data_IF_866355782315
#
_entry.id   IF_866355782315
#
_cell.length_a   1.000
_cell.length_b   1.000
_cell.length_c   1.000
_cell.angle_alpha   90.00
_cell.angle_beta   90.00
_cell.angle_gamma   90.00
#
_symmetry.space_group_name_H-M   'P 1'
#
loop_
_entity.id
_entity.type
_entity.pdbx_description
1 polymer ?
#
# COMPACT_ATOMS: atom_id res chain seq x y z
N UNK A 1 9.53 21.62 18.58
CA UNK A 1 9.03 19.97 19.21
C UNK A 1 7.97 19.39 18.25
N UNK A 2 8.26 18.34 17.54
CA UNK A 2 7.50 17.51 17.05
C UNK A 2 6.16 16.83 17.71
N UNK A 3 5.24 17.26 17.27
CA UNK A 3 3.74 15.78 17.71
C UNK A 3 3.18 15.61 16.68
N UNK A 4 2.88 14.22 17.04
CA UNK A 4 1.94 13.48 15.84
C UNK A 4 1.02 12.89 16.52
N UNK A 5 0.00 12.74 15.71
CA UNK A 5 -1.65 12.89 15.51
C UNK A 5 -1.87 11.55 14.64
N UNK A 6 -2.18 10.47 15.60
CA UNK A 6 -2.42 8.87 14.54
C UNK A 6 -4.14 9.12 14.43
N UNK A 7 -4.34 9.42 12.87
CA UNK A 7 -5.70 9.94 12.93
C UNK A 7 -6.68 8.55 12.08
N UNK A 8 -5.46 7.31 11.56
CA UNK A 8 -6.35 6.24 11.35
C UNK A 8 -4.91 5.46 10.72
N UNK A 9 -5.72 3.99 11.03
CA UNK A 9 -4.76 3.16 11.12
C UNK A 9 -3.79 2.39 12.21
N UNK A 10 -4.24 2.77 12.74
CA UNK A 10 -3.53 2.66 14.34
C UNK A 10 -4.33 1.33 15.13
N UNK A 11 -3.60 0.40 15.08
CA UNK A 11 -4.61 -0.89 16.04
C UNK A 11 -5.90 -1.62 15.03
N UNK A 12 -5.81 -1.04 13.70
CA UNK A 12 -6.77 -1.13 12.62
C UNK A 12 -5.57 -1.62 11.34
N UNK A 13 -6.69 -1.54 10.23
CA UNK A 13 -6.42 -1.83 8.98
C UNK A 13 -7.71 -0.62 8.57
N UNK A 14 -6.70 0.28 7.41
CA UNK A 14 -7.55 1.04 6.63
C UNK A 14 -7.57 2.16 7.27
N UNK A 15 -7.85 3.22 6.47
CA UNK A 15 -7.68 4.89 6.49
C UNK A 15 -6.99 5.05 7.27
N UNK A 16 -5.34 4.88 6.93
CA UNK A 16 -4.28 5.49 7.33
C UNK A 16 -4.37 6.67 7.05
N UNK A 17 -4.27 7.65 8.21
CA UNK A 17 -3.39 8.86 8.20
C UNK A 17 -3.03 9.33 9.68
N UNK A 18 -2.07 10.03 9.36
CA UNK A 18 -1.03 10.56 10.31
C UNK A 18 -0.79 12.13 9.77
N UNK A 19 -1.47 13.15 11.33
CA UNK A 19 -0.97 14.41 11.38
C UNK A 19 0.42 14.65 11.68
N UNK A 20 2.00 15.24 11.37
CA UNK A 20 3.25 15.92 11.92
C UNK A 20 2.97 17.44 12.43
N UNK A 21 3.40 17.85 13.33
CA UNK A 21 3.44 19.31 13.37
C UNK A 21 3.85 19.64 14.69
N UNK A 22 4.48 20.89 14.47
CA UNK A 22 5.81 21.74 15.61
C UNK A 22 5.40 22.65 16.37
N UNK A 23 3.65 22.76 16.30
CA UNK A 23 3.04 23.57 17.08
C UNK A 23 2.59 24.54 16.55
N UNK A 24 3.18 25.15 15.53
CA UNK A 24 2.45 26.22 14.29
C UNK A 24 2.05 25.61 13.11
N UNK A 25 2.54 24.84 12.48
CA UNK A 25 2.71 24.30 11.18
C UNK A 25 2.51 22.79 11.31
N UNK A 26 1.18 22.13 10.61
CA UNK A 26 0.43 20.67 10.09
C UNK A 26 0.33 20.45 8.98
N UNK A 27 1.18 19.06 9.00
CA UNK A 27 1.27 18.64 7.62
C UNK A 27 0.50 17.17 7.83
N UNK A 28 -0.52 16.70 6.98
CA UNK A 28 -1.06 15.49 7.51
C UNK A 28 -0.50 14.88 6.05
N UNK A 29 -0.38 13.32 6.65
CA UNK A 29 0.29 12.03 5.58
C UNK A 29 -0.58 11.35 5.73
N UNK A 30 -0.89 11.02 4.18
CA UNK A 30 -2.21 10.14 3.82
C UNK A 30 -3.92 10.74 4.34
N UNK A 31 -4.85 10.18 3.60
CA UNK A 31 -6.04 10.68 3.78
C UNK A 31 -6.93 9.10 3.39
N UNK A 32 -6.48 8.42 4.02
CA UNK A 32 -7.42 7.09 3.88
C UNK A 32 -8.92 6.53 4.62
N UNK A 33 -9.12 5.92 3.48
CA UNK A 33 -10.91 5.37 4.46
C UNK A 33 -10.79 4.13 4.61
N UNK A 34 -11.64 2.87 5.19
CA UNK A 34 -11.43 1.94 5.75
C UNK A 34 -12.92 1.39 5.57
N UNK A 35 -12.24 0.30 4.35
CA UNK A 35 -13.05 -0.29 3.44
C UNK A 35 -13.86 -1.31 4.27
N UNK A 36 -15.00 -1.10 4.05
CA UNK A 36 -15.94 -2.16 5.06
C UNK A 36 -16.46 -2.09 6.21
N UNK A 37 -16.15 -0.54 6.68
CA UNK A 37 -16.69 0.16 7.91
C UNK A 37 -18.20 1.30 7.14
N UNK A 38 -18.69 1.44 7.82
CA UNK A 38 -19.64 2.20 7.66
C UNK A 38 -19.92 3.61 8.58
N UNK A 39 -20.68 5.14 8.55
CA UNK A 39 -20.43 5.94 9.13
C UNK A 39 -19.29 6.72 9.42
N UNK A 40 -18.87 7.21 10.60
CA UNK A 40 -17.61 7.71 10.72
C UNK A 40 -16.49 7.07 11.24
N UNK A 41 -16.61 5.57 11.72
CA UNK A 41 -15.22 4.41 11.04
C UNK A 41 -15.11 4.05 9.59
N UNK A 42 -15.65 5.13 8.91
CA UNK A 42 -14.56 5.02 7.51
C UNK A 42 -14.25 5.59 7.02
N UNK A 43 -13.80 6.61 7.49
CA UNK A 43 -12.95 8.15 7.43
C UNK A 43 -11.93 8.06 8.92
N UNK A 44 -10.55 8.47 8.92
CA UNK A 44 -10.26 9.50 9.85
C UNK A 44 -10.87 10.19 10.66
N UNK A 45 -9.86 10.04 11.51
CA UNK A 45 -10.48 10.58 12.97
C UNK A 45 -9.72 11.61 13.44
N UNK A 46 -10.12 12.92 12.67
CA UNK A 46 -9.60 14.29 13.20
C UNK A 46 -9.48 15.00 14.34
N UNK A 47 -8.02 14.77 15.04
CA UNK A 47 -7.67 15.71 16.35
C UNK A 47 -7.96 16.83 16.34
N UNK A 48 -8.04 17.42 15.39
CA UNK A 48 -8.45 18.70 14.90
C UNK A 48 -9.15 19.37 12.93
N UNK A 49 -10.02 20.24 13.55
CA UNK A 49 -10.09 20.88 12.52
C UNK A 49 -9.32 21.03 11.02
N UNK A 50 -9.96 19.97 10.09
CA UNK A 50 -9.47 19.96 8.41
C UNK A 50 -8.73 21.42 8.11
N UNK A 51 -9.30 22.35 8.27
CA UNK A 51 -8.80 23.85 7.82
C UNK A 51 -8.11 24.15 8.33
N UNK A 52 -7.17 23.94 9.80
CA UNK A 52 -5.85 23.97 10.14
C UNK A 52 -4.49 23.26 9.99
N UNK A 53 -4.70 22.48 8.77
CA UNK A 53 -4.43 21.24 8.22
C UNK A 53 -3.17 22.18 6.98
N UNK A 54 -1.56 22.52 6.78
CA UNK A 54 -1.43 23.55 6.32
C UNK A 54 -0.81 22.70 5.05
N UNK A 55 -0.58 21.82 4.68
CA UNK A 55 -0.39 20.57 3.75
C UNK A 55 -0.52 18.82 3.86
N UNK A 56 -1.07 19.03 2.62
CA UNK A 56 -1.57 17.33 2.80
C UNK A 56 -0.66 16.44 1.35
N UNK A 57 -0.11 14.93 2.15
CA UNK A 57 0.89 14.39 0.83
C UNK A 57 0.47 13.57 1.07
N UNK A 58 0.59 12.70 -0.27
CA UNK A 58 -0.11 11.51 -0.39
C UNK A 58 1.25 10.43 -1.27
N UNK A 59 0.84 9.58 0.42
CA UNK A 59 2.28 8.57 -0.83
C UNK A 59 2.09 7.83 -1.53
N UNK A 60 1.01 6.90 -1.84
CA UNK A 60 0.16 6.50 -3.23
C UNK A 60 -1.03 6.45 -3.26
N UNK A 61 -2.12 5.77 -4.73
CA UNK A 61 -3.28 5.98 -4.66
C UNK A 61 -3.96 4.71 -4.42
N UNK A 62 -3.73 4.34 -2.92
CA UNK A 62 -4.66 3.17 -2.72
C UNK A 62 -5.85 3.50 -1.21
N UNK A 63 -6.87 3.29 -2.04
CA UNK A 63 -8.19 3.61 -1.15
C UNK A 63 -8.14 4.12 0.35
N UNK A 64 -7.23 3.14 1.55
CA UNK A 64 -6.63 3.64 2.54
C UNK A 64 -5.48 4.43 2.87
N UNK A 65 -5.20 5.04 1.94
CA UNK A 65 -4.49 6.40 1.98
C UNK A 65 -4.86 7.72 1.28
N UNK A 66 -5.76 7.55 0.22
CA UNK A 66 -6.42 8.57 -0.16
C UNK A 66 -7.80 8.67 -0.61
N UNK A 67 -8.81 7.60 -0.28
CA UNK A 67 -9.72 7.87 -0.49
C UNK A 67 -10.71 9.21 1.04
N UNK A 68 -10.30 9.39 1.44
CA UNK A 68 -10.54 10.39 2.42
C UNK A 68 -10.52 11.79 1.92
N UNK A 69 -10.06 12.34 0.47
CA UNK A 69 -9.08 13.38 0.05
C UNK A 69 -10.78 14.60 -0.54
N UNK A 70 -11.91 13.53 -0.90
CA UNK A 70 -13.24 14.43 -0.88
C UNK A 70 -13.69 15.01 -0.08
N UNK A 71 -13.94 14.23 0.98
CA UNK A 71 -14.30 14.44 2.46
C UNK A 71 -13.62 15.62 3.40
N UNK A 72 -12.01 15.45 3.56
CA UNK A 72 -11.25 16.57 3.73
C UNK A 72 -11.90 17.94 2.90
N UNK A 73 -11.98 17.80 1.93
CA UNK A 73 -12.35 19.32 1.38
C UNK A 73 -14.01 19.36 1.62
N UNK A 74 -14.87 18.52 1.41
CA UNK A 74 -16.15 19.35 2.25
C UNK A 74 -16.11 19.54 3.61
N UNK A 75 -15.01 18.90 4.34
CA UNK A 75 -14.79 19.07 5.85
C UNK A 75 -14.23 20.65 5.99
N UNK A 76 -13.88 21.52 4.41
CA UNK A 76 -13.12 22.77 4.63
C UNK A 76 -11.34 22.51 4.26
N UNK A 77 -10.81 21.56 3.84
CA UNK A 77 -9.34 21.61 3.80
C UNK A 77 -9.06 22.46 2.14
N UNK A 78 -8.26 23.38 2.18
CA UNK A 78 -8.15 24.52 1.28
C UNK A 78 -6.80 24.18 0.04
N UNK A 79 -5.68 23.47 1.49
CA UNK A 79 -4.29 24.04 1.35
C UNK A 79 -3.83 22.96 0.06
N UNK A 80 -3.11 22.97 0.07
CA UNK A 80 -1.77 22.02 -1.46
C UNK A 80 -1.74 20.77 -1.12
N UNK A 81 -2.09 20.12 -1.90
CA UNK A 81 -1.74 18.02 -2.00
C UNK A 81 -1.01 17.47 -2.78
N UNK A 82 0.23 17.80 -1.86
CA UNK A 82 1.45 16.60 -2.80
C UNK A 82 1.53 15.31 -3.01
N UNK A 83 1.87 15.12 -4.09
CA UNK A 83 1.97 13.58 -4.64
C UNK A 83 3.19 13.29 -5.84
N UNK A 84 3.14 11.97 -5.96
CA UNK A 84 3.72 11.73 -7.35
C UNK A 84 3.13 11.96 -8.20
N UNK A 85 3.44 11.78 -9.47
CA UNK A 85 2.84 11.97 -10.65
C UNK A 85 1.90 10.91 -10.96
N UNK A 86 2.26 9.43 -10.75
CA UNK A 86 1.79 8.29 -10.53
C UNK A 86 0.39 8.40 -9.64
N UNK A 87 0.90 8.67 -8.66
CA UNK A 87 -0.32 8.55 -7.68
C UNK A 87 -1.62 9.74 -8.52
N UNK A 88 -1.09 11.06 -8.57
CA UNK A 88 -1.91 11.93 -9.58
C UNK A 88 -2.96 10.90 -10.68
N UNK A 89 -2.27 10.26 -11.72
CA UNK A 89 -2.68 9.84 -12.48
C UNK A 89 -3.88 8.18 -12.12
N UNK A 90 -3.33 7.87 -11.23
CA UNK A 90 -4.51 6.87 -10.36
C UNK A 90 -5.54 6.76 -9.45
N UNK A 91 -5.26 8.56 -9.06
CA UNK A 91 -5.99 8.85 -8.20
C UNK A 91 -7.81 9.15 -8.54
N UNK A 92 -7.57 9.15 -9.99
CA UNK A 92 -9.31 9.81 -10.29
C UNK A 92 -9.92 7.99 -10.32
N UNK A 93 -9.04 6.91 -10.51
CA UNK A 93 -9.92 6.10 -10.69
C UNK A 93 -10.52 5.42 -9.03
N UNK A 94 -9.44 5.82 -8.67
CA UNK A 94 -9.60 5.33 -6.71
C UNK A 94 -10.43 6.21 -6.14
N UNK A 95 -10.86 7.18 -6.37
CA UNK A 95 -11.75 8.04 -5.95
C UNK A 95 -13.14 8.15 -6.83
N UNK A 96 -12.99 7.53 -7.48
CA UNK A 96 -14.48 7.07 -8.69
C UNK A 96 -15.28 6.07 -8.11
N UNK A 97 -14.23 4.86 -7.50
CA UNK A 97 -14.49 3.36 -6.74
C UNK A 97 -15.12 3.48 -5.60
N UNK A 98 -14.27 4.42 -4.98
CA UNK A 98 -14.35 4.26 -3.14
C UNK A 98 -14.64 5.91 -2.50
N UNK A 99 -14.45 7.02 -3.27
CA UNK A 99 -15.01 8.25 -2.56
C UNK A 99 -16.67 8.17 -2.33
N UNK A 100 -17.37 8.75 -1.70
CA UNK A 100 -18.32 9.12 -1.35
C UNK A 100 -19.36 9.62 -2.82
N UNK A 101 -19.88 9.57 -3.32
CA UNK A 101 -20.23 9.79 -4.91
C UNK A 101 -20.64 11.18 -4.68
N UNK A 102 -21.21 11.68 -3.45
CA UNK A 102 -21.62 12.86 -3.40
C UNK A 102 -20.56 14.15 -3.15
N UNK A 103 -20.01 13.55 -2.19
CA UNK A 103 -18.19 13.88 -2.05
C UNK A 103 -17.60 14.17 -3.24
N UNK A 104 -17.62 13.18 -4.15
CA UNK A 104 -16.57 13.25 -5.04
C UNK A 104 -17.25 14.31 -6.56
N UNK A 105 -18.35 13.93 -6.75
CA UNK A 105 -19.10 15.04 -7.56
C UNK A 105 -18.96 16.66 -6.88
N UNK A 106 -18.72 17.16 -5.90
CA UNK A 106 -18.98 18.39 -5.30
C UNK A 106 -17.59 19.08 -4.81
N UNK A 107 -16.31 17.75 -4.17
CA UNK A 107 -15.61 17.79 -3.74
C UNK A 107 -14.32 17.59 -4.22
N UNK A 108 -14.34 17.17 -5.37
CA UNK A 108 -13.36 16.57 -6.12
C UNK A 108 -11.68 17.27 -6.01
N UNK A 109 -10.78 16.91 -5.59
CA UNK A 109 -9.41 17.80 -5.75
C UNK A 109 -9.07 18.49 -6.62
N UNK A 110 -8.83 19.94 -6.51
CA UNK A 110 -8.90 20.97 -7.32
C UNK A 110 -7.40 20.95 -8.18
N UNK A 111 -7.23 21.27 -8.95
CA UNK A 111 -6.14 21.46 -9.91
C UNK A 111 -5.08 22.17 -9.32
N UNK A 112 -5.36 23.16 -9.14
CA UNK A 112 -4.64 24.20 -8.26
C UNK A 112 -4.07 23.92 -6.49
N UNK A 113 -4.67 23.08 -6.55
CA UNK A 113 -4.02 22.62 -5.08
C UNK A 113 -2.97 20.92 -5.31
N UNK A 114 -3.03 20.52 -6.91
CA UNK A 114 -2.45 19.81 -6.70
C UNK A 114 -0.68 20.09 -6.73
N UNK A 115 0.33 19.43 -6.21
CA UNK A 115 1.44 19.78 -5.93
C UNK A 115 2.21 18.57 -6.49
N UNK A 116 2.92 18.33 -7.55
CA UNK A 116 3.81 17.48 -8.49
C UNK A 116 5.22 17.59 -7.41
N UNK A 117 5.77 15.91 -7.47
CA UNK A 117 7.19 15.99 -6.94
C UNK A 117 7.40 14.74 -7.57
N UNK A 118 9.05 14.30 -7.10
CA UNK A 118 9.32 12.97 -7.31
C UNK A 118 9.66 12.38 -6.16
N UNK A 119 9.62 11.16 -6.27
CA UNK A 119 10.61 10.64 -4.99
C UNK A 119 12.23 10.91 -4.75
N UNK A 120 12.30 11.06 -3.79
CA UNK A 120 13.80 11.73 -2.89
C UNK A 120 13.84 13.52 -2.90
N UNK A 121 12.70 13.92 -3.73
CA UNK A 121 12.45 15.06 -3.38
C UNK A 121 12.16 15.64 -1.94
N UNK A 122 12.70 16.92 -1.67
CA UNK A 122 12.69 17.18 -0.18
C UNK A 122 11.72 18.61 -0.44
N UNK A 123 10.67 18.56 0.17
CA UNK A 123 9.67 19.96 0.09
C UNK A 123 9.36 20.13 1.62
N UNK A 124 8.98 21.68 1.25
CA UNK A 124 8.89 22.60 2.65
C UNK A 124 7.51 23.30 2.95
N UNK A 125 7.06 22.74 4.43
CA UNK A 125 5.58 23.60 4.93
C UNK A 125 5.99 24.23 6.07
N UNK A 126 5.68 25.44 6.25
CA UNK A 126 6.55 26.09 6.95
C UNK A 126 7.65 26.09 7.64
N UNK A 127 8.36 25.91 8.91
CA UNK A 127 9.32 25.69 9.35
C UNK A 127 9.48 23.41 8.97
N UNK A 128 8.42 22.83 8.53
CA UNK A 128 8.64 21.57 8.71
C UNK A 128 9.23 21.01 7.11
N UNK A 129 10.60 20.70 7.11
CA UNK A 129 11.01 19.99 5.96
C UNK A 129 10.56 18.91 6.02
N UNK A 130 9.99 18.37 4.36
CA UNK A 130 9.36 16.76 4.14
C UNK A 130 10.42 16.35 2.80
N UNK A 131 11.29 15.71 3.47
CA UNK A 131 11.84 14.78 3.15
C UNK A 131 11.04 13.28 2.13
N UNK A 132 11.63 12.87 0.90
CA UNK A 132 10.64 11.76 0.72
C UNK A 132 11.35 10.62 -0.01
N UNK A 133 11.04 9.51 0.12
CA UNK A 133 11.85 8.60 -1.17
C UNK A 133 10.78 7.39 -1.90
N UNK A 134 11.44 6.53 -2.77
CA UNK A 134 10.69 5.51 -3.07
C UNK A 134 10.01 4.58 -2.31
N UNK A 135 8.88 3.85 -1.52
CA UNK A 135 8.93 3.34 -1.12
C UNK A 135 9.27 1.17 -1.19
N UNK A 136 9.34 1.61 -3.07
CA UNK A 136 9.26 -0.21 -3.55
C UNK A 136 7.72 -1.21 -3.13
N UNK A 137 6.60 -0.22 -3.16
CA UNK A 137 5.39 -0.65 -2.83
C UNK A 137 4.73 -1.27 -4.19
N UNK A 138 4.46 0.20 -4.78
CA UNK A 138 3.75 0.68 -6.13
C UNK A 138 4.72 1.84 -6.82
N UNK A 139 4.31 1.88 -8.00
CA UNK A 139 4.90 2.80 -9.50
C UNK A 139 4.43 4.10 -8.77
N UNK A 140 5.56 4.66 -8.30
CA UNK A 140 5.51 5.89 -7.36
C UNK A 140 4.96 6.41 -5.95
N UNK A 141 5.03 5.43 -5.35
CA UNK A 141 4.75 5.20 -4.21
C UNK A 141 5.90 5.52 -3.06
N UNK A 142 5.44 6.66 -2.27
CA UNK A 142 7.04 6.92 -0.87
C UNK A 142 6.52 6.65 -0.20
N UNK A 143 7.93 6.58 1.03
CA UNK A 143 7.52 7.37 2.28
C UNK A 143 7.88 8.68 2.48
N UNK A 144 7.69 8.87 3.44
CA UNK A 144 7.89 10.94 4.12
C UNK A 144 8.89 10.38 5.18
N UNK A 145 9.44 11.78 5.42
CA UNK A 145 10.53 11.98 6.77
C UNK A 145 10.18 13.74 7.08
N UNK A 146 9.59 13.53 8.40
CA UNK A 146 8.97 15.22 8.28
C UNK A 146 10.47 15.74 9.58
N UNK A 147 11.19 16.07 9.48
CA UNK A 147 12.13 17.06 10.02
C UNK A 147 12.03 18.49 10.80
N UNK A 148 12.40 18.90 12.01
CA UNK A 148 12.63 20.26 12.77
C UNK A 148 12.93 20.43 13.72
N UNK A 149 13.70 21.39 13.45
CA UNK A 149 14.72 21.72 15.01
C UNK A 149 16.15 20.45 14.98
N UNK A 150 15.83 19.52 13.71
CA UNK A 150 16.81 17.98 14.45
C UNK A 150 16.05 17.03 14.87
N UNK A 151 14.79 17.55 15.51
CA UNK A 151 14.09 16.17 15.57
C UNK A 151 12.93 15.83 14.45
N UNK A 152 12.67 14.33 14.02
CA UNK A 152 12.95 13.49 12.85
C UNK A 152 11.77 12.52 13.31
N UNK A 153 10.44 12.68 11.80
CA UNK A 153 9.63 11.44 12.17
C UNK A 153 9.56 11.10 11.02
N UNK A 154 9.71 9.82 10.82
CA UNK A 154 9.23 8.85 9.45
C UNK A 154 8.23 8.00 9.33
N UNK A 155 7.71 7.97 8.57
CA UNK A 155 6.05 7.47 8.11
C UNK A 155 6.59 7.06 6.95
N UNK A 156 6.38 5.00 7.27
CA UNK A 156 6.92 4.78 5.90
C UNK A 156 5.67 4.67 4.80
N UNK A 157 4.54 4.86 5.34
CA UNK A 157 3.30 4.42 4.51
C UNK A 157 3.33 3.13 4.11
N UNK A 158 3.03 2.30 2.94
CA UNK A 158 3.26 0.86 2.72
C UNK A 158 4.39 1.16 2.20
N UNK A 159 5.01 -0.15 2.42
CA UNK A 159 6.87 -0.57 1.72
C UNK A 159 7.02 -1.98 1.47
N UNK A 160 7.62 -1.93 0.50
CA UNK A 160 8.55 -3.40 0.37
C UNK A 160 9.89 -3.02 0.28
N UNK A 161 10.71 -3.50 0.75
CA UNK A 161 12.08 -2.80 1.11
C UNK A 161 13.03 -3.55 -0.29
N UNK A 162 12.53 -5.23 -0.04
CA UNK A 162 13.49 -6.05 -0.84
C UNK A 162 12.05 -6.36 -1.87
N UNK A 163 11.81 -5.51 -2.95
CA UNK A 163 11.01 -5.61 -4.19
C UNK A 163 11.65 -5.97 -5.16
N UNK A 164 11.36 -7.24 -5.76
CA UNK A 164 12.15 -7.22 -6.99
C UNK A 164 11.97 -6.54 -8.10
N UNK A 165 11.15 -5.99 -8.10
CA UNK A 165 10.78 -4.82 -9.53
C UNK A 165 10.97 -3.25 -8.98
N UNK A 166 10.16 -3.05 -7.99
CA UNK A 166 10.22 -1.10 -7.47
C UNK A 166 11.36 -1.05 -6.75
N UNK A 167 11.34 0.14 -6.98
CA UNK A 167 13.19 0.72 -5.84
C UNK A 167 12.59 0.88 -4.62
N UNK A 168 13.29 0.51 -3.81
CA UNK A 168 13.14 1.17 -2.65
C UNK A 168 14.47 2.13 -2.14
N UNK A 169 14.08 3.61 -2.08
CA UNK A 169 15.34 4.88 -1.58
C UNK A 169 15.27 4.12 0.02
N UNK A 170 16.63 4.23 0.82
CA UNK A 170 16.65 3.81 2.19
C UNK A 170 15.76 5.08 2.94
N UNK A 171 15.46 4.21 4.36
CA UNK A 171 14.88 5.02 4.88
C UNK A 171 16.07 5.84 6.19
N UNK A 172 15.74 6.93 6.46
CA UNK A 172 16.92 8.02 6.91
C UNK A 172 16.69 7.76 8.35
N UNK A 173 17.78 7.77 9.35
CA UNK A 173 17.66 7.61 10.45
C UNK A 173 16.75 8.65 11.46
N UNK A 174 16.45 8.78 12.81
CA UNK A 174 15.16 9.43 13.14
C UNK A 174 15.17 9.23 14.55
N UNK A 175 13.98 9.49 15.01
CA UNK A 175 13.71 9.83 16.94
C UNK A 175 12.15 8.51 17.04
N UNK A 176 11.45 8.97 16.05
CA UNK A 176 10.50 8.12 15.82
C UNK A 176 10.34 7.59 14.42
N UNK A 177 9.97 6.02 14.35
CA UNK A 177 10.20 5.45 13.03
C UNK A 177 7.83 5.24 13.28
N UNK A 178 7.16 5.24 12.12
CA UNK A 178 5.60 5.07 11.99
C UNK A 178 5.94 4.09 10.54
N UNK A 179 5.78 2.58 11.60
CA UNK A 179 6.44 2.21 10.29
C UNK A 179 4.66 0.90 10.15
N UNK A 180 4.81 0.55 8.50
CA UNK A 180 4.02 -0.65 7.97
C UNK A 180 4.16 -1.92 8.84
N UNK A 181 3.37 -2.36 9.71
CA UNK A 181 3.11 -3.42 10.27
C UNK A 181 2.19 -4.69 9.34
N UNK A 182 1.86 -3.96 8.08
CA UNK A 182 0.92 -4.68 7.79
C UNK A 182 0.88 -6.43 8.05
N UNK A 183 2.15 -7.05 7.88
CA UNK A 183 2.48 -8.24 8.64
C UNK A 183 2.72 -9.09 9.31
N UNK A 184 2.44 -7.71 10.54
CA UNK A 184 3.37 -8.19 12.13
C UNK A 184 4.84 -9.09 11.90
N UNK A 185 4.39 -10.05 12.46
CA UNK A 185 5.48 -11.13 12.34
C UNK A 185 5.89 -12.04 11.42
N UNK A 186 5.26 -11.97 10.40
CA UNK A 186 5.35 -13.31 9.59
C UNK A 186 6.90 -13.37 9.11
N UNK A 187 7.35 -14.65 9.10
CA UNK A 187 8.89 -15.16 9.36
C UNK A 187 9.64 -15.45 7.95
N UNK A 188 8.37 -15.28 6.89
CA UNK A 188 9.05 -15.40 5.72
C UNK A 188 9.23 -14.54 4.86
N UNK A 189 10.80 -14.21 4.09
CA UNK A 189 11.23 -13.50 3.39
C UNK A 189 10.27 -12.84 1.69
N UNK A 190 10.05 -12.03 1.32
CA UNK A 190 9.85 -11.96 0.19
C UNK A 190 10.46 -12.49 -0.68
N UNK A 191 11.89 -12.68 -1.15
CA UNK A 191 12.35 -13.13 -1.92
C UNK A 191 12.23 -14.70 -2.21
N UNK A 192 11.91 -15.62 -0.90
CA UNK A 192 11.26 -16.93 -0.57
C UNK A 192 10.08 -16.97 -0.83
N UNK A 193 9.17 -16.52 -0.96
CA UNK A 193 7.75 -16.39 -1.20
C UNK A 193 7.86 -16.35 -2.81
N UNK A 194 8.34 -15.48 -3.41
CA UNK A 194 8.54 -15.39 -5.01
C UNK A 194 9.22 -16.62 -5.34
N UNK A 195 10.32 -17.24 -4.66
CA UNK A 195 10.59 -18.24 -5.37
C UNK A 195 9.97 -19.26 -4.85
N UNK A 196 8.74 -19.73 -4.28
CA UNK A 196 8.18 -21.06 -4.01
C UNK A 196 6.87 -20.85 -4.50
N UNK A 197 6.45 -19.14 -5.24
CA UNK A 197 5.56 -19.18 -6.49
C UNK A 197 5.57 -19.49 -7.62
N UNK A 198 6.99 -18.71 -8.12
CA UNK A 198 8.13 -19.35 -9.31
C UNK A 198 7.81 -21.06 -10.09
N UNK A 199 8.33 -21.56 -8.20
CA UNK A 199 8.68 -23.36 -8.15
C UNK A 199 7.11 -23.68 -8.76
N UNK A 200 6.28 -23.39 -8.18
CA UNK A 200 4.63 -23.93 -8.13
C UNK A 200 4.52 -23.94 -9.40
N UNK A 201 4.54 -22.43 -10.25
CA UNK A 201 3.84 -22.31 -11.56
C UNK A 201 4.30 -22.84 -12.58
N UNK A 202 6.06 -23.59 -12.29
CA UNK A 202 6.74 -23.80 -13.25
C UNK A 202 6.20 -25.64 -12.66
N UNK A 203 5.63 -26.06 -11.45
CA UNK A 203 4.84 -27.19 -11.60
C UNK A 203 3.69 -27.52 -12.59
N UNK A 204 2.93 -26.40 -13.22
CA UNK A 204 2.06 -25.89 -13.42
C UNK A 204 2.23 -25.52 -15.07
N UNK A 205 3.15 -24.96 -15.50
CA UNK A 205 3.74 -24.97 -16.78
C UNK A 205 2.53 -25.31 -17.81
N UNK A 206 2.11 -26.46 -18.25
CA UNK A 206 0.85 -26.46 -18.98
C UNK A 206 -0.83 -26.20 -18.70
N UNK A 207 -0.35 -25.09 -17.13
CA UNK A 207 -1.86 -24.62 -17.21
C UNK A 207 -2.11 -24.27 -15.69
N UNK A 208 -2.13 -22.89 -15.04
CA UNK A 208 -2.89 -22.63 -14.17
C UNK A 208 -3.30 -21.19 -14.05
N UNK A 209 -4.25 -20.82 -13.25
CA UNK A 209 -4.78 -19.67 -12.83
C UNK A 209 -4.15 -18.84 -11.72
N UNK A 210 -3.60 -17.45 -12.05
CA UNK A 210 -3.10 -16.37 -10.97
C UNK A 210 -3.99 -15.26 -10.67
N UNK A 211 -4.95 -15.20 -10.25
CA UNK A 211 -5.88 -13.93 -9.80
C UNK A 211 -4.69 -12.74 -9.66
N UNK A 212 -4.52 -11.79 -9.73
CA UNK A 212 -3.14 -10.92 -9.47
C UNK A 212 -4.19 -9.42 -9.89
N UNK A 213 -3.55 -8.10 -9.17
CA UNK A 213 -3.80 -6.25 -9.22
C UNK A 213 -3.95 -5.88 -10.71
N UNK A 214 -4.06 -4.85 -11.05
CA UNK A 214 -3.80 -4.57 -12.13
C UNK A 214 -2.47 -3.94 -11.55
N UNK A 215 -1.95 -3.53 -11.13
CA UNK A 215 -0.58 -3.12 -10.37
C UNK A 215 0.36 -3.31 -9.28
N UNK A 216 1.75 -3.17 -9.04
CA UNK A 216 2.19 -3.61 -8.13
C UNK A 216 2.56 -4.94 -8.33
N UNK A 217 1.92 -6.07 -7.23
CA UNK A 217 2.44 -7.37 -7.51
C UNK A 217 2.28 -8.21 -9.13
N UNK A 218 1.64 -7.77 -9.96
CA UNK A 218 1.11 -8.24 -11.08
C UNK A 218 2.29 -8.34 -11.82
N UNK A 219 3.62 -7.34 -11.44
CA UNK A 219 4.34 -7.22 -12.11
C UNK A 219 5.74 -8.12 -11.15
N UNK A 220 5.78 -7.95 -9.97
CA UNK A 220 6.66 -9.63 -8.64
C UNK A 220 5.92 -10.39 -9.42
N UNK A 221 4.86 -11.43 -9.70
CA UNK A 221 4.51 -12.21 -10.33
C UNK A 221 5.13 -12.57 -11.85
N UNK A 222 4.91 -11.49 -12.99
CA UNK A 222 5.63 -11.74 -13.86
C UNK A 222 7.41 -11.62 -13.80
N UNK A 223 8.05 -11.34 -12.76
CA UNK A 223 9.49 -11.21 -12.36
C UNK A 223 9.38 -12.58 -11.75
N UNK A 224 8.78 -12.84 -10.94
CA UNK A 224 8.97 -14.47 -10.48
C UNK A 224 8.84 -15.86 -11.16
N UNK A 225 7.94 -15.78 -12.14
CA UNK A 225 7.55 -16.83 -13.12
C UNK A 225 8.49 -16.52 -14.17
N UNK A 226 9.11 -18.12 -14.78
CA UNK A 226 10.53 -17.97 -15.59
C UNK A 226 9.73 -19.60 -16.91
N UNK A 227 8.41 -19.15 -16.74
CA UNK A 227 7.62 -20.24 -17.82
C UNK A 227 6.91 -19.47 -18.75
N UNK A 228 6.50 -19.88 -19.92
CA UNK A 228 5.41 -18.96 -21.13
C UNK A 228 4.25 -18.82 -20.56
N UNK A 229 3.72 -17.51 -20.42
CA UNK A 229 2.39 -17.28 -19.59
C UNK A 229 1.27 -16.58 -20.33
N UNK A 230 0.06 -16.50 -20.59
CA UNK A 230 -1.15 -15.29 -20.57
C UNK A 230 -1.37 -14.71 -19.82
N UNK A 231 -1.62 -13.28 -20.50
CA UNK A 231 -2.50 -12.36 -19.18
C UNK A 231 -3.93 -12.03 -19.79
N UNK A 232 -4.76 -11.55 -19.04
CA UNK A 232 -6.28 -10.89 -19.41
C UNK A 232 -5.21 -9.92 -20.43
N UNK A 233 -5.91 -9.80 -21.54
CA UNK A 233 -5.80 -8.69 -22.53
C UNK A 233 -5.87 -7.30 -21.96
N UNK A 234 -7.02 -6.89 -21.50
CA UNK A 234 -6.98 -5.22 -20.75
C UNK A 234 -5.57 -5.25 -19.60
N UNK A 235 -4.91 -6.29 -18.80
CA UNK A 235 -3.51 -6.01 -17.88
C UNK A 235 -2.38 -5.24 -18.65
N UNK A 236 -2.54 -5.82 -20.67
CA UNK A 236 -1.27 -5.30 -20.81
C UNK A 236 -0.83 -3.69 -21.03
N UNK A 237 -1.86 -3.06 -21.04
CA UNK A 237 -1.37 -1.17 -21.05
C UNK A 237 -0.96 -0.90 -19.93
N UNK A 238 -1.49 -0.83 -19.08
CA UNK A 238 -1.20 -1.04 -17.43
C UNK A 238 -0.01 -1.56 -16.73
N UNK A 239 0.23 -2.65 -17.85
CA UNK A 239 1.78 -3.42 -17.19
C UNK A 239 2.48 -2.53 -17.66
N UNK A 240 2.48 -2.23 -19.16
CA UNK A 240 3.30 -1.72 -20.01
C UNK A 240 3.43 -0.05 -19.18
N UNK A 241 2.80 0.20 -18.98
CA UNK A 241 2.74 1.84 -18.60
C UNK A 241 3.91 1.78 -17.00
N UNK A 242 3.31 1.05 -16.28
CA UNK A 242 4.24 0.58 -15.07
C UNK A 242 5.67 0.63 -14.88
N UNK A 243 6.25 -0.52 -16.38
CA UNK A 243 7.60 -1.19 -16.68
C UNK A 243 8.15 0.22 -17.36
N UNK A 244 7.78 1.28 -17.67
CA UNK A 244 8.07 2.28 -18.54
C UNK A 244 8.02 3.29 -17.69
N UNK A 245 7.45 3.86 -16.59
CA UNK A 245 7.60 4.74 -15.64
C UNK A 245 8.82 5.11 -15.43
N UNK A 246 8.91 6.31 -15.41
CA UNK A 246 10.34 6.70 -15.26
C UNK A 246 10.79 6.30 -13.54
N UNK A 247 12.25 5.78 -13.81
CA UNK A 247 12.69 5.50 -12.20
C UNK A 247 11.78 4.32 -11.12
N UNK A 248 10.57 3.69 -11.83
CA UNK A 248 9.91 2.94 -10.63
C UNK A 248 10.19 1.41 -10.94
N UNK A 249 11.07 1.28 -11.86
CA UNK A 249 11.46 -0.19 -12.12
C UNK A 249 12.93 0.17 -11.98
N UNK A 250 13.29 -1.34 -11.34
CA UNK A 250 15.32 -1.47 -11.07
C UNK A 250 15.39 -1.61 -12.46
N UNK A 251 16.87 -0.57 -12.88
CA UNK A 251 17.18 -0.46 -14.56
C UNK A 251 17.20 -1.27 -14.89
N UNK A 252 18.00 -2.73 -14.24
CA UNK A 252 17.91 -4.35 -15.01
C UNK A 252 17.29 -5.50 -15.19
N UNK A 253 15.82 -4.69 -14.82
CA UNK A 253 14.94 -5.52 -14.51
C UNK A 253 13.74 -5.28 -15.63
N UNK A 254 13.96 -3.86 -16.23
CA UNK A 254 12.98 -3.32 -17.64
C UNK A 254 13.02 -3.94 -18.40
N UNK A 255 14.37 -4.08 -19.02
CA UNK A 255 14.30 -5.24 -19.82
C UNK A 255 14.08 -6.50 -20.05
N UNK A 256 14.10 -7.25 -18.90
CA UNK A 256 13.53 -8.63 -18.54
C UNK A 256 11.61 -8.37 -19.07
N UNK A 257 11.12 -7.67 -17.63
CA UNK A 257 9.84 -7.34 -17.68
C UNK A 257 9.25 -7.14 -19.23
N UNK A 258 9.98 -6.10 -19.48
CA UNK A 258 9.59 -5.61 -21.20
C UNK A 258 9.26 -7.04 -22.26
N UNK A 259 10.15 -7.84 -22.27
CA UNK A 259 10.40 -9.10 -22.97
C UNK A 259 9.52 -10.16 -22.39
N UNK A 260 9.32 -10.10 -20.85
CA UNK A 260 8.31 -10.76 -20.99
C UNK A 260 6.99 -10.61 -21.12
N UNK A 261 6.88 -9.45 -20.91
CA UNK A 261 5.00 -8.75 -21.52
C UNK A 261 4.90 -9.17 -23.17
N UNK A 262 5.80 -8.83 -23.63
CA UNK A 262 5.98 -8.67 -25.11
C UNK A 262 5.69 -10.19 -25.56
N UNK A 263 6.01 -11.13 -24.76
CA UNK A 263 6.10 -12.59 -25.20
C UNK A 263 4.65 -12.87 -24.27
N UNK A 264 4.48 -12.73 -23.35
CA UNK A 264 3.19 -13.59 -23.20
C UNK A 264 1.48 -12.95 -23.98
N UNK A 265 1.03 -13.99 -23.69
CA UNK A 265 -0.14 -14.54 -24.79
C UNK A 265 -1.63 -13.34 -24.56
N UNK A 266 -2.30 -12.66 -24.91
CA UNK A 266 -3.63 -12.53 -24.42
C UNK A 266 -4.44 -13.42 -24.16
N UNK A 267 -5.02 -13.48 -23.67
CA UNK A 267 -6.67 -14.21 -23.37
C UNK A 267 -7.87 -13.46 -22.52
N UNK A 268 -8.55 -13.46 -23.72
CA UNK A 268 -10.02 -12.50 -23.09
C UNK A 268 -11.07 -13.33 -22.94
N UNK A 269 -11.79 -12.88 -21.96
CA UNK A 269 -12.85 -13.63 -20.85
C UNK A 269 -13.64 -14.29 -21.62
N UNK A 270 -14.22 -15.92 -21.48
CA UNK A 270 -15.26 -16.42 -22.29
C UNK A 270 -14.05 -17.19 -23.58
N UNK A 271 -12.93 -16.94 -23.77
CA UNK A 271 -12.05 -18.13 -24.16
C UNK A 271 -11.50 -19.30 -23.66
N UNK A 272 -11.09 -20.73 -24.37
CA UNK A 272 -11.07 -21.61 -22.93
C UNK A 272 -9.60 -21.09 -22.53
N UNK A 273 -9.23 -21.91 -21.04
CA UNK A 273 -7.94 -21.44 -20.27
C UNK A 273 -6.82 -21.96 -21.21
N UNK A 274 -5.57 -21.61 -21.24
CA UNK A 274 -5.04 -21.24 -21.91
C UNK A 274 -3.97 -22.51 -21.76
N UNK A 275 -3.42 -23.72 -22.27
CA UNK A 275 -2.36 -24.12 -22.10
C UNK A 275 -1.22 -23.73 -21.74
N UNK A 276 -1.39 -22.65 -20.97
CA UNK A 276 0.12 -21.88 -19.90
C UNK A 276 -0.48 -21.59 -18.94
N UNK A 277 0.15 -20.82 -17.74
CA UNK A 277 0.20 -20.23 -16.80
C UNK A 277 -0.91 -18.87 -16.98
N UNK A 278 -1.94 -18.62 -16.56
CA UNK A 278 -2.87 -17.25 -17.01
C UNK A 278 -2.91 -16.29 -15.91
N UNK A 279 -2.35 -15.13 -15.83
CA UNK A 279 -2.79 -14.26 -14.88
C UNK A 279 -3.77 -13.20 -15.79
N UNK A 280 -4.97 -12.73 -14.74
CA UNK A 280 -6.23 -12.66 -14.48
C UNK A 280 -6.12 -11.15 -13.36
N UNK A 281 -6.81 -10.41 -13.87
CA UNK A 281 -6.82 -9.24 -13.02
C UNK A 281 -8.73 -9.61 -12.68
N UNK A 282 -8.78 -9.84 -11.14
CA UNK A 282 -8.84 -8.88 -10.12
C UNK A 282 -8.71 -9.63 -9.01
N UNK A 283 -6.88 -9.50 -8.37
CA UNK A 283 -6.74 -9.68 -7.38
C UNK A 283 -7.22 -10.84 -6.10
N UNK A 284 -8.38 -10.58 -6.14
CA UNK A 284 -9.06 -10.81 -5.12
C UNK A 284 -9.96 -12.07 -5.53
N UNK A 285 -10.31 -12.08 -6.82
CA UNK A 285 -11.08 -12.33 -8.00
C UNK A 285 -12.32 -12.88 -7.57
N UNK A 286 -13.41 -11.28 -6.88
CA UNK A 286 -14.63 -11.06 -6.74
C UNK A 286 -15.08 -10.29 -7.82
N UNK A 287 -13.99 -9.60 -8.48
CA UNK A 287 -15.01 -8.76 -9.76
C UNK A 287 -13.51 -9.15 -11.17
N UNK A 288 -14.10 -8.26 -12.18
CA UNK A 288 -13.39 -7.96 -13.25
C UNK A 288 -13.25 -9.65 -14.09
N UNK A 289 -11.88 -9.45 -14.61
CA UNK A 289 -11.55 -11.17 -15.31
C UNK A 289 -11.56 -12.25 -14.54
N UNK A 290 -11.03 -11.93 -13.63
CA UNK A 290 -10.88 -12.99 -12.54
C UNK A 290 -12.17 -13.96 -11.60
N UNK A 291 -13.51 -13.46 -11.81
CA UNK A 291 -14.51 -13.74 -11.22
C UNK A 291 -14.61 -15.07 -12.41
N UNK A 292 -15.15 -14.78 -13.73
CA UNK A 292 -15.11 -15.69 -14.60
C UNK A 292 -13.87 -16.69 -15.15
N UNK A 293 -12.70 -16.26 -14.60
CA UNK A 293 -11.94 -17.22 -15.24
C UNK A 293 -12.02 -18.08 -13.61
N UNK A 294 -12.21 -17.78 -12.45
CA UNK A 294 -11.87 -18.86 -11.86
C UNK A 294 -12.57 -19.57 -11.22
N UNK A 295 -13.99 -19.45 -11.90
CA UNK A 295 -14.99 -19.91 -12.16
C UNK A 295 -15.21 -21.22 -12.98
N UNK A 296 -14.60 -21.02 -14.20
CA UNK A 296 -13.83 -21.48 -15.45
C UNK A 296 -12.76 -22.54 -14.85
N UNK A 297 -11.84 -22.01 -14.20
CA UNK A 297 -11.34 -22.75 -13.11
C UNK A 297 -11.08 -23.72 -12.46
N UNK A 298 -12.58 -23.92 -11.23
CA UNK A 298 -13.04 -24.00 -10.27
C UNK A 298 -13.76 -25.63 -11.23
N UNK A 299 -14.83 -25.31 -12.09
CA UNK A 299 -15.05 -26.34 -13.71
C UNK A 299 -14.67 -27.12 -13.91
N UNK A 300 -13.50 -26.96 -14.12
CA UNK A 300 -12.72 -27.54 -15.20
C UNK A 300 -11.37 -28.47 -14.85
N UNK A 301 -11.06 -27.80 -12.60
CA UNK A 301 -10.19 -28.46 -12.04
C UNK A 301 -8.92 -27.89 -12.54
N UNK A 302 -8.71 -26.66 -13.55
CA UNK A 302 -7.90 -25.90 -13.39
C UNK A 302 -7.11 -25.68 -12.58
N UNK A 303 -5.94 -25.47 -12.15
CA UNK A 303 -4.69 -25.63 -11.48
C UNK A 303 -4.51 -23.95 -10.76
N UNK A 304 -4.96 -23.07 -9.77
CA UNK A 304 -5.10 -21.96 -8.80
C UNK A 304 -4.58 -21.92 -8.20
N UNK A 305 -3.63 -20.47 -8.14
CA UNK A 305 -2.61 -20.12 -7.14
C UNK A 305 -3.09 -18.53 -7.01
N UNK A 306 -3.37 -18.37 -5.29
CA UNK A 306 -3.67 -17.60 -5.15
C UNK A 306 -2.87 -16.49 -4.47
N UNK A 307 -2.72 -15.10 -4.60
CA UNK A 307 -1.17 -14.78 -3.83
C UNK A 307 -1.35 -13.49 -3.06
N UNK A 308 -2.37 -12.96 -2.83
CA UNK A 308 -2.86 -11.82 -2.52
C UNK A 308 -3.72 -11.72 -0.91
N UNK A 309 -4.44 -10.82 -0.48
CA UNK A 309 -5.34 -11.09 0.64
C UNK A 309 -6.37 -12.00 0.40
N UNK A 310 -7.07 -12.76 0.84
CA UNK A 310 -8.41 -13.09 1.00
C UNK A 310 -9.37 -13.07 2.11
N UNK A 311 -10.29 -12.39 1.77
CA UNK A 311 -11.38 -11.75 2.61
C UNK A 311 -11.59 -12.96 2.68
N UNK A 312 -12.45 -13.21 4.19
CA UNK A 312 -12.99 -14.16 5.03
C UNK A 312 -14.99 -14.25 4.01
N UNK A 313 -14.85 -15.43 3.43
CA UNK A 313 -16.25 -15.69 2.64
C UNK A 313 -15.92 -14.99 1.16
N UNK A 314 -15.35 -14.77 0.55
CA UNK A 314 -14.48 -14.69 -1.07
C UNK A 314 -14.36 -16.15 -1.58
N UNK A 315 -14.67 -15.76 -3.62
CA UNK A 315 -14.62 -16.78 -3.52
C UNK A 315 -13.45 -17.78 -3.65
N UNK A 316 -12.08 -16.99 -3.28
CA UNK A 316 -10.45 -17.77 -3.06
C UNK A 316 -10.30 -17.96 -2.07
N UNK A 317 -11.24 -17.02 -0.85
CA UNK A 317 -10.88 -17.66 0.69
C UNK A 317 -11.97 -19.33 0.40
N UNK A 318 -12.53 -19.29 -0.21
CA UNK A 318 -13.46 -20.55 -0.08
C UNK A 318 -12.64 -21.73 -0.61
N UNK A 319 -11.93 -21.86 -2.11
CA UNK A 319 -11.46 -22.24 -2.56
C UNK A 319 -9.99 -23.12 -2.13
N UNK A 320 -9.63 -21.93 -1.04
CA UNK A 320 -8.67 -22.66 -0.32
C UNK A 320 -8.60 -23.59 0.49
N UNK A 321 -10.27 -23.00 1.36
CA UNK A 321 -10.63 -24.08 2.29
C UNK A 321 -11.17 -25.54 2.19
N UNK A 322 -11.48 -25.36 0.76
CA UNK A 322 -11.72 -26.65 0.36
C UNK A 322 -10.58 -27.02 -0.09
N UNK A 323 -9.32 -27.04 -0.51
CA UNK A 323 -8.25 -27.64 -0.90
C UNK A 323 -8.22 -27.85 -2.31
N UNK A 324 -9.10 -26.86 -3.15
CA UNK A 324 -9.33 -26.66 -4.57
C UNK A 324 -8.16 -25.32 -4.79
N UNK A 325 -7.53 -24.58 -4.31
CA UNK A 325 -6.93 -23.72 -4.74
C UNK A 325 -5.06 -23.45 -3.81
N UNK A 326 -4.14 -23.57 -4.01
CA UNK A 326 -3.01 -23.36 -2.92
C UNK A 326 -3.20 -21.55 -2.92
N UNK A 327 -2.69 -21.51 -1.84
CA UNK A 327 -2.26 -19.98 -1.83
C UNK A 327 -1.04 -19.99 -0.96
N UNK A 328 0.00 -19.19 -1.75
CA UNK A 328 1.45 -18.44 -1.19
C UNK A 328 1.17 -16.78 -1.79
N UNK A 329 1.35 -16.29 -0.69
CA UNK A 329 1.42 -14.91 -0.60
C UNK A 329 2.18 -13.90 -0.80
N UNK A 330 2.36 -13.32 -2.11
CA UNK A 330 3.63 -12.86 -2.35
C UNK A 330 3.57 -11.22 -1.65
N UNK A 331 4.40 -11.34 -0.49
CA UNK A 331 4.48 -9.69 0.58
C UNK A 331 4.21 -8.62 -0.74
N UNK A 332 3.54 -7.79 -0.11
CA UNK A 332 3.51 -6.57 -0.54
C UNK A 332 3.85 -5.62 0.31
N UNK A 333 4.08 -6.37 1.85
CA UNK A 333 4.28 -4.80 2.64
C UNK A 333 5.50 -6.03 3.58
N UNK A 334 6.60 -5.42 4.32
CA UNK A 334 7.36 -5.77 5.51
C UNK A 334 6.98 -7.46 6.20
N UNK A 335 7.70 -8.05 5.56
CA UNK A 335 7.84 -9.50 6.63
C UNK A 335 8.58 -9.17 7.72
N UNK A 336 8.74 -9.82 9.20
CA UNK A 336 9.31 -9.93 10.19
C UNK A 336 10.81 -9.42 9.71
N UNK A 337 11.46 -10.41 9.20
CA UNK A 337 12.99 -9.58 8.78
C UNK A 337 12.91 -8.54 7.96
N UNK A 338 12.29 -7.86 7.08
CA UNK A 338 12.32 -6.76 6.43
C UNK A 338 12.07 -5.55 7.71
N UNK A 339 11.23 -6.02 8.36
CA UNK A 339 10.51 -4.93 10.02
C UNK A 339 12.01 -4.66 10.46
N UNK A 340 12.76 -5.78 11.20
CA UNK A 340 13.67 -5.76 11.70
C UNK A 340 14.74 -4.68 11.02
N UNK A 341 14.96 -5.21 9.74
CA UNK A 341 15.71 -4.34 8.92
C UNK A 341 15.98 -2.91 9.12
N UNK A 342 14.71 -2.34 8.40
CA UNK A 342 14.04 -1.25 8.58
C UNK A 342 13.92 -0.31 10.05
N UNK A 343 13.90 -1.05 10.71
CA UNK A 343 13.99 -0.49 12.05
C UNK A 343 15.41 -0.44 12.70
N UNK A 344 16.75 -1.53 12.22
CA UNK A 344 17.98 -1.33 12.66
C UNK A 344 18.77 -0.01 11.80
N UNK A 345 18.03 -0.25 10.35
CA UNK A 345 18.41 1.10 9.68
C UNK A 345 18.36 2.34 9.71
N UNK A 346 17.13 2.53 10.25
CA UNK A 346 16.57 3.77 10.81
C UNK A 346 17.32 4.41 12.22
N UNK A 347 18.15 3.26 12.83
CA UNK A 347 18.90 3.88 13.98
C UNK A 347 17.69 3.43 15.16
N UNK A 348 17.78 2.27 15.28
CA UNK A 348 16.42 1.61 16.43
C UNK A 348 15.40 2.49 17.31
N UNK A 349 14.97 3.44 16.28
CA UNK A 349 14.14 4.57 16.98
C UNK A 349 12.81 4.00 17.99
N UNK A 350 11.90 4.88 18.63
CA UNK A 350 10.83 4.75 19.12
C UNK A 350 10.09 3.93 17.77
N UNK A 351 8.85 3.09 17.71
CA UNK A 351 8.43 2.73 17.20
C UNK A 351 7.03 2.74 17.33
N UNK A 352 6.28 3.32 15.92
CA UNK A 352 4.64 2.59 16.44
C UNK A 352 4.24 2.20 14.80
N UNK A 353 3.35 1.01 14.92
CA UNK A 353 3.10 0.27 13.69
C UNK A 353 1.69 0.43 13.11
N UNK A 354 1.53 0.67 11.87
CA UNK A 354 0.28 0.83 11.57
C UNK A 354 -0.31 -0.05 10.88
N UNK A 355 -1.50 -0.36 10.23
CA UNK A 355 -2.45 -0.95 9.28
C UNK A 355 -2.55 -2.39 9.53
N UNK A 356 -2.32 -2.90 10.93
CA UNK A 356 -2.59 -3.59 11.72
C UNK A 356 -3.44 -3.74 13.02
N UNK A 357 -3.96 -5.05 13.29
CA UNK A 357 -4.50 -5.17 14.49
C UNK A 357 -3.69 -5.19 15.98
N UNK A 358 -3.82 -5.17 16.77
CA UNK A 358 -3.23 -5.08 18.58
C UNK A 358 -2.43 -6.73 18.45
N UNK A 359 -2.68 -7.67 18.31
CA UNK A 359 -2.25 -8.96 18.39
C UNK A 359 -0.90 -8.81 17.56
N UNK A 360 -1.18 -8.53 16.32
CA UNK A 360 -0.10 -8.47 14.88
C UNK A 360 1.05 -7.74 15.76
N UNK A 361 0.81 -6.36 16.31
CA UNK A 361 1.74 -5.55 16.42
C UNK A 361 2.00 -6.29 17.80
N UNK A 362 1.60 -6.54 18.73
CA UNK A 362 2.19 -7.54 20.33
C UNK A 362 3.31 -8.59 19.73
N UNK A 363 2.74 -9.72 18.59
CA UNK A 363 3.51 -10.49 18.35
C UNK A 363 4.83 -9.98 17.56
N UNK A 364 5.11 -9.23 16.86
CA UNK A 364 6.14 -8.01 16.02
C UNK A 364 6.74 -7.06 17.63
N UNK A 365 6.43 -7.05 18.41
CA UNK A 365 6.93 -6.23 20.13
C UNK A 365 8.41 -7.36 20.16
N UNK A 366 7.46 -8.29 20.52
CA UNK A 366 8.73 -9.55 21.11
C UNK A 366 9.92 -9.88 20.19
N UNK A 367 10.55 -9.15 19.02
CA UNK A 367 10.78 -8.90 18.20
C UNK A 367 12.09 -7.61 18.29
N UNK A 368 11.13 -6.46 18.26
CA UNK A 368 11.34 -5.01 18.16
C UNK A 368 11.12 -4.45 19.51
N UNK A 369 11.48 -4.48 20.98
CA UNK A 369 11.47 -4.12 21.90
C UNK A 369 10.90 -2.33 21.90
N UNK A 370 11.52 -1.49 20.90
CA UNK A 370 10.76 -0.35 20.81
C UNK A 370 9.49 -0.01 20.46
N UNK A 371 9.08 -1.34 19.81
CA UNK A 371 7.61 -0.97 19.40
C UNK A 371 6.41 -0.69 20.39
N UNK A 372 5.79 0.17 20.33
CA UNK A 372 4.72 0.80 20.73
C UNK A 372 3.45 0.04 20.42
N UNK A 373 2.57 -1.26 21.18
CA UNK A 373 2.04 -2.20 20.51
C UNK A 373 0.60 -1.20 20.92
N UNK A 374 0.82 -0.46 22.16
CA UNK A 374 -0.69 0.61 22.69
C UNK A 374 -1.13 1.77 21.77
N UNK A 375 -0.48 2.14 21.08
CA UNK A 375 -1.04 2.92 19.98
C UNK A 375 -2.08 3.23 19.11
N UNK A 376 -3.15 3.60 19.10
CA UNK A 376 -4.97 3.33 18.60
C UNK A 376 -5.09 4.88 17.58
N UNK A 377 -6.21 4.66 16.89
CA UNK A 377 -6.40 6.06 16.11
C UNK A 377 -7.15 6.50 17.25
N UNK A 378 -6.85 8.17 17.12
CA UNK A 378 -7.31 9.05 17.81
C UNK A 378 -6.16 9.49 19.03
N UNK A 379 -5.27 8.73 19.14
CA UNK A 379 -4.37 9.32 20.05
C UNK A 379 -3.36 10.00 19.88
N UNK A 380 -2.45 10.77 20.18
CA UNK A 380 -1.52 11.93 20.32
C UNK A 380 -0.08 11.63 20.76
N UNK A 381 1.00 11.71 20.00
CA UNK A 381 2.44 11.60 20.33
C UNK A 381 3.34 12.46 20.60
N UNK A 382 4.20 13.14 21.12
CA UNK A 382 5.04 14.45 21.34
C UNK A 382 6.02 13.59 21.43
N UNK A 383 7.08 14.06 20.44
CA UNK A 383 8.75 13.59 20.66
C UNK A 383 9.45 13.68 21.69
N UNK A 384 9.45 12.64 22.37
CA UNK A 384 10.69 13.25 23.75
C UNK A 384 9.69 13.11 24.92
N UNK A 385 8.08 12.66 24.93
CA UNK A 385 7.23 12.47 25.95
C UNK A 385 6.60 11.12 26.05
N UNK A 386 5.81 11.02 26.60
CA UNK A 386 5.03 9.46 26.78
C UNK A 386 3.66 9.77 26.06
N UNK A 387 3.10 8.85 25.48
CA UNK A 387 1.68 9.32 24.54
C UNK A 387 0.91 9.39 25.13
N UNK A 388 0.21 10.36 24.61
CA UNK A 388 -0.91 11.19 25.41
C UNK A 388 -2.32 10.28 24.85
N UNK A 389 -3.13 9.62 25.09
CA UNK A 389 -4.34 8.68 25.27
C UNK A 389 -5.26 9.71 24.70
N UNK A 390 -6.23 9.37 24.13
CA UNK A 390 -7.94 10.35 23.67
C UNK A 390 -8.46 9.86 25.10
N UNK A 391 -8.52 11.18 25.64
CA UNK A 391 -9.79 10.96 26.75
C UNK A 391 -10.93 11.42 25.81
N UNK A 392 -12.41 10.73 26.10
CA UNK A 392 -13.16 10.88 24.83
C UNK A 392 -14.78 11.97 25.13
N UNK A 393 -13.49 13.13 25.33
CA UNK A 393 -14.25 14.19 25.34
C UNK A 393 -14.32 15.44 24.10
N UNK A 394 -14.53 14.88 23.03
CA UNK A 394 -15.58 15.64 21.63
C UNK A 394 -16.93 14.87 21.76
N UNK A 395 -17.58 14.98 22.08
CA UNK A 395 -19.14 15.14 21.65
C UNK A 395 -19.82 16.13 20.66
#
# INVERSE_FOLDING_TARGET
>A
MLQVDLQGGFGEKGRTSVVVSDGSTRVMLDAGIKVGATGDEYYPVLARPVAEIDALFISHAHEDHIGALCRLRRQGYAGPIYMTEETHLEMPATLAQYADPADLADFSPLAEQIRLFRPGDTLTTGALRVETGASGHVVGGVWFSVEEEGQRVVYSADIVPESAVFPMQPLPACDLLILDASYGADPIPGAERARQIGEWVAGYADGCLLPTPLSGRSLELIAAIAVPFAIEAGMRAALSAQIHAPDAVHKDRVKLLSERLDAARDWTVGEPLPACPLLVHDGMGVAGPARPALAAAETSGFPILLSGHLPSGSPGARLVDEGKAAWIRMPTHPTLPENIALWEAAGRPRLIGHSCDAAALEALRQHIPALMPGARTGDAYQIDEEMIHAHSDFQ
#
